data_IF_412175252896
#
_entry.id   IF_412175252896
#
_cell.length_a   1.000
_cell.length_b   1.000
_cell.length_c   1.000
_cell.angle_alpha   90.00
_cell.angle_beta   90.00
_cell.angle_gamma   90.00
#
_symmetry.space_group_name_H-M   'P 1'
#
loop_
_entity.id
_entity.type
_entity.pdbx_description
1 polymer ?
#
# COMPACT_ATOMS: atom_id res chain seq x y z
N UNK A 1 8.79 -52.65 28.25
CA UNK A 1 9.84 -52.46 27.69
C UNK A 1 9.29 -52.89 26.33
N UNK A 2 8.99 -51.94 25.10
CA UNK A 2 8.32 -52.75 23.49
C UNK A 2 9.36 -52.77 23.08
N UNK A 3 9.58 -54.01 22.96
CA UNK A 3 10.42 -55.16 22.35
C UNK A 3 10.08 -55.09 21.11
N UNK A 4 10.51 -54.04 20.42
CA UNK A 4 10.25 -54.58 18.65
C UNK A 4 11.31 -55.84 17.72
N UNK A 5 10.73 -56.53 17.28
CA UNK A 5 10.99 -57.66 16.44
C UNK A 5 12.05 -57.01 15.51
N UNK A 6 13.31 -57.89 14.94
CA UNK A 6 14.47 -57.10 14.48
C UNK A 6 13.87 -56.71 12.81
N UNK A 7 12.70 -57.99 12.56
CA UNK A 7 12.43 -56.77 11.54
C UNK A 7 11.44 -56.29 11.30
N UNK A 8 11.32 -55.20 12.46
CA UNK A 8 10.06 -54.31 12.79
C UNK A 8 10.81 -52.55 12.67
N UNK A 9 12.44 -53.02 13.34
CA UNK A 9 13.49 -52.54 13.54
C UNK A 9 13.97 -52.11 11.72
N UNK A 10 14.51 -53.46 11.21
CA UNK A 10 14.65 -52.83 9.96
C UNK A 10 14.16 -51.94 8.82
N UNK A 11 12.81 -52.43 8.96
CA UNK A 11 11.89 -51.33 8.45
C UNK A 11 11.60 -50.10 8.73
N UNK A 12 11.45 -49.95 9.84
CA UNK A 12 11.98 -48.62 10.19
C UNK A 12 12.91 -48.07 10.19
N UNK A 13 14.14 -48.24 9.91
CA UNK A 13 15.35 -47.34 9.02
C UNK A 13 15.51 -47.64 7.73
N UNK A 14 14.58 -48.45 7.10
CA UNK A 14 14.69 -48.31 5.48
C UNK A 14 13.57 -47.70 5.55
N UNK A 15 12.29 -47.21 6.06
CA UNK A 15 11.83 -45.76 5.39
C UNK A 15 12.01 -44.79 5.67
N UNK A 16 13.32 -44.71 7.05
CA UNK A 16 13.67 -43.40 6.89
C UNK A 16 14.74 -43.05 6.31
N UNK A 17 15.57 -44.18 5.54
CA UNK A 17 16.36 -44.16 4.55
C UNK A 17 15.80 -43.62 3.34
N UNK A 18 14.42 -44.13 3.03
CA UNK A 18 13.74 -43.64 1.74
C UNK A 18 13.42 -42.27 2.08
N UNK A 19 13.11 -41.74 3.14
CA UNK A 19 12.55 -40.41 3.40
C UNK A 19 13.71 -39.17 2.92
N UNK A 20 15.41 -39.95 3.69
CA UNK A 20 16.13 -39.30 3.38
C UNK A 20 16.13 -38.15 2.29
N UNK A 21 16.63 -40.22 1.28
CA UNK A 21 16.87 -40.22 -0.22
C UNK A 21 15.75 -39.14 -0.71
N UNK A 22 14.76 -39.06 -0.70
CA UNK A 22 13.57 -38.47 -1.31
C UNK A 22 13.84 -36.36 -0.80
N UNK A 23 14.25 -36.61 -0.04
CA UNK A 23 14.40 -34.93 0.65
C UNK A 23 15.78 -34.58 -0.22
N UNK A 24 16.69 -35.53 -0.43
CA UNK A 24 17.67 -35.15 -1.05
C UNK A 24 17.62 -34.82 -2.51
N UNK A 25 16.70 -35.64 -3.44
CA UNK A 25 16.80 -35.75 -4.59
C UNK A 25 15.51 -34.24 -4.76
N UNK A 26 15.10 -33.98 -3.96
CA UNK A 26 14.31 -32.28 -3.64
C UNK A 26 14.90 -31.38 -3.97
N UNK A 27 16.53 -31.12 -3.54
CA UNK A 27 17.13 -30.03 -3.25
C UNK A 27 18.26 -30.08 -4.25
N UNK A 28 17.93 -30.85 -5.36
CA UNK A 28 18.91 -30.88 -6.33
C UNK A 28 18.10 -29.94 -7.37
N UNK A 29 18.97 -29.45 -8.68
CA UNK A 29 19.26 -28.64 -9.48
C UNK A 29 17.79 -28.88 -10.43
N UNK A 30 17.23 -27.62 -10.97
CA UNK A 30 15.75 -27.81 -11.34
C UNK A 30 15.45 -28.99 -12.72
N UNK A 31 16.32 -29.00 -13.29
CA UNK A 31 17.19 -30.07 -14.72
C UNK A 31 16.66 -31.56 -14.19
N UNK A 32 16.84 -32.27 -12.93
CA UNK A 32 16.97 -33.26 -12.66
C UNK A 32 15.66 -33.89 -11.40
N UNK A 33 14.70 -33.04 -11.52
CA UNK A 33 13.86 -33.19 -9.72
C UNK A 33 13.02 -34.21 -10.52
N UNK A 34 12.53 -35.11 -9.16
CA UNK A 34 12.00 -36.41 -9.42
C UNK A 34 9.96 -35.46 -9.11
N UNK A 35 10.02 -34.39 -8.65
CA UNK A 35 8.87 -33.23 -7.84
C UNK A 35 8.80 -31.84 -8.10
N UNK A 36 8.08 -31.52 -9.03
CA UNK A 36 7.85 -30.13 -9.70
C UNK A 36 7.99 -28.60 -8.38
N UNK A 37 7.43 -29.42 -7.15
CA UNK A 37 7.67 -28.54 -5.86
C UNK A 37 8.57 -28.40 -5.33
N UNK A 38 9.24 -27.41 -5.05
CA UNK A 38 10.53 -26.91 -4.63
C UNK A 38 10.32 -26.61 -3.25
N UNK A 39 10.73 -27.21 -2.26
CA UNK A 39 10.63 -26.37 -0.69
C UNK A 39 11.18 -24.93 -0.99
N UNK A 40 10.22 -24.02 -0.86
CA UNK A 40 10.80 -22.45 -0.47
C UNK A 40 11.73 -22.48 0.59
N UNK A 41 13.27 -22.22 0.21
CA UNK A 41 13.68 -22.06 1.83
C UNK A 41 13.66 -20.21 1.81
N UNK A 42 13.17 -19.80 3.18
CA UNK A 42 13.34 -18.53 3.44
C UNK A 42 14.80 -17.81 3.17
N UNK A 43 14.48 -16.01 3.27
CA UNK A 43 15.75 -15.38 3.16
C UNK A 43 16.90 -16.01 3.92
N UNK A 44 16.56 -15.97 4.98
CA UNK A 44 17.85 -16.54 6.19
C UNK A 44 18.78 -18.12 5.58
N UNK A 45 17.72 -18.69 5.04
CA UNK A 45 18.43 -20.26 4.03
C UNK A 45 18.96 -19.68 2.93
N UNK A 46 18.71 -19.20 2.41
CA UNK A 46 18.79 -18.83 0.66
C UNK A 46 20.41 -17.65 0.76
N UNK A 47 20.33 -16.59 1.62
CA UNK A 47 20.69 -15.75 1.20
C UNK A 47 19.63 -14.64 0.87
N UNK A 48 19.84 -13.69 0.88
CA UNK A 48 19.20 -12.46 -0.50
C UNK A 48 19.16 -11.14 -0.29
N UNK A 49 18.76 -10.35 -1.17
CA UNK A 49 18.97 -8.72 -0.13
C UNK A 49 16.83 -8.62 0.38
N UNK A 50 16.96 -7.35 1.27
CA UNK A 50 15.81 -6.96 2.03
C UNK A 50 15.50 -4.98 0.99
N UNK A 51 14.89 -4.65 0.93
CA UNK A 51 14.04 -3.58 0.67
C UNK A 51 13.24 -2.45 1.75
N UNK A 52 13.59 -1.65 2.01
CA UNK A 52 12.15 -1.02 2.57
C UNK A 52 11.93 0.48 2.20
N UNK A 53 11.24 0.37 1.37
CA UNK A 53 10.62 1.15 0.10
C UNK A 53 9.81 2.23 1.26
N UNK A 54 9.51 3.65 0.99
CA UNK A 54 8.59 4.68 1.98
C UNK A 54 7.67 5.28 0.32
N UNK A 55 6.55 5.66 0.75
CA UNK A 55 5.86 6.43 -0.45
C UNK A 55 5.91 7.40 -0.07
N UNK A 56 6.45 8.40 -0.79
CA UNK A 56 5.87 9.92 -0.28
C UNK A 56 4.47 10.28 -1.20
N UNK A 57 3.43 10.15 -0.17
CA UNK A 57 2.03 10.88 -0.77
C UNK A 57 1.91 12.39 -0.84
N UNK A 58 3.07 12.83 -0.43
CA UNK A 58 2.38 14.77 -0.92
C UNK A 58 2.26 15.20 -1.91
N UNK A 59 2.59 14.70 -3.13
CA UNK A 59 2.31 15.34 -3.86
C UNK A 59 0.63 14.48 -4.50
N UNK A 60 0.33 13.35 -4.36
CA UNK A 60 -0.61 12.76 -4.66
C UNK A 60 -1.88 13.73 -3.43
N UNK A 61 -1.50 13.78 -1.87
CA UNK A 61 -2.21 14.65 -1.42
C UNK A 61 -2.96 16.19 -2.42
N UNK A 62 -1.69 16.90 -2.93
CA UNK A 62 -1.59 17.82 -3.62
C UNK A 62 -2.43 18.12 -4.91
N UNK A 63 -2.48 16.89 -5.45
CA UNK A 63 -3.20 17.02 -6.76
C UNK A 63 -4.72 16.60 -6.41
N UNK A 64 -4.64 15.64 -5.03
CA UNK A 64 -5.84 15.29 -4.93
C UNK A 64 -6.82 16.80 -4.11
N UNK A 65 -6.16 17.84 -3.81
CA UNK A 65 -6.90 18.76 -3.05
C UNK A 65 -7.34 19.81 -4.16
N UNK A 66 -6.21 19.80 -5.41
CA UNK A 66 -5.97 20.46 -6.45
C UNK A 66 -7.88 20.20 -7.43
N UNK A 67 -7.84 18.96 -7.33
CA UNK A 67 -8.89 18.03 -7.45
C UNK A 67 -10.42 18.92 -6.69
N UNK A 68 -10.13 19.25 -5.84
CA UNK A 68 -11.66 19.15 -4.91
C UNK A 68 -12.43 20.67 -5.54
N UNK A 69 -11.08 21.53 -5.83
CA UNK A 69 -11.45 23.08 -6.46
C UNK A 69 -12.52 23.08 -7.04
N UNK A 70 -12.82 22.51 -8.11
CA UNK A 70 -14.35 22.52 -9.24
C UNK A 70 -15.06 22.24 -8.61
N UNK A 71 -15.59 21.06 -7.67
CA UNK A 71 -16.59 20.88 -7.16
C UNK A 71 -16.50 21.70 -6.11
N UNK A 72 -16.28 22.32 -5.28
CA UNK A 72 -16.24 22.85 -4.07
C UNK A 72 -16.87 24.41 -4.70
N UNK A 73 -16.44 24.55 -5.75
CA UNK A 73 -16.94 26.35 -6.25
C UNK A 73 -18.15 25.97 -7.20
N UNK A 74 -18.44 24.74 -7.96
CA UNK A 74 -19.53 24.43 -8.03
C UNK A 74 -20.80 24.63 -7.03
N UNK A 75 -20.14 23.60 -5.44
CA UNK A 75 -20.96 23.77 -4.38
C UNK A 75 -21.13 25.24 -4.09
N UNK A 76 -20.59 25.68 -3.92
CA UNK A 76 -20.93 26.81 -3.39
C UNK A 76 -21.80 27.83 -4.50
N UNK A 77 -21.30 27.91 -5.60
CA UNK A 77 -22.09 28.62 -6.97
C UNK A 77 -23.76 27.91 -6.96
N UNK A 78 -23.88 27.05 -7.46
CA UNK A 78 -25.01 26.62 -7.29
C UNK A 78 -25.66 26.43 -5.84
N UNK A 79 -25.22 26.65 -5.01
CA UNK A 79 -26.52 27.08 -3.65
C UNK A 79 -26.15 28.80 -3.39
N UNK A 80 -25.89 29.57 -4.28
CA UNK A 80 -25.54 30.95 -3.45
C UNK A 80 -25.01 31.42 -2.84
N UNK A 81 -23.89 30.66 -2.42
CA UNK A 81 -22.77 31.45 -1.25
C UNK A 81 -21.67 32.22 -2.12
N UNK A 82 -21.37 33.52 -2.10
CA UNK A 82 -20.55 34.06 -2.27
C UNK A 82 -19.09 33.92 -2.08
N UNK A 83 -18.06 33.76 -2.65
CA UNK A 83 -16.48 33.54 -2.00
C UNK A 83 -15.61 34.44 -2.72
N UNK A 84 -14.74 34.83 -2.10
CA UNK A 84 -13.77 35.42 -2.55
C UNK A 84 -11.83 34.75 -2.15
N UNK A 85 -11.30 35.72 -2.40
CA UNK A 85 -10.06 35.22 -1.89
C UNK A 85 -9.88 33.28 -1.91
N UNK A 86 -10.13 32.85 -3.29
CA UNK A 86 -9.64 31.55 -2.97
C UNK A 86 -8.39 31.08 -3.63
N UNK A 87 -7.58 30.73 -2.68
CA UNK A 87 -5.86 30.48 -2.51
C UNK A 87 -6.08 28.60 -2.83
N UNK A 88 -5.31 28.18 -3.45
CA UNK A 88 -4.69 26.68 -3.63
C UNK A 88 -3.42 26.37 -2.58
N UNK A 89 -3.11 26.00 -1.83
CA UNK A 89 -1.95 25.70 -1.10
C UNK A 89 -1.53 24.23 -0.62
N UNK A 90 -0.01 23.66 -0.87
CA UNK A 90 -0.01 21.89 -1.04
C UNK A 90 -0.72 21.43 -0.56
N UNK A 91 -1.53 21.41 0.33
CA UNK A 91 -2.49 20.83 1.03
C UNK A 91 -3.77 21.00 1.38
N UNK A 92 -4.09 22.17 1.68
CA UNK A 92 -5.44 22.88 1.52
C UNK A 92 -5.87 24.37 0.93
N UNK A 93 -7.42 24.11 1.02
CA UNK A 93 -7.68 25.57 0.30
C UNK A 93 -8.11 26.34 1.34
N UNK A 94 -7.90 27.61 1.04
CA UNK A 94 -8.34 28.66 1.86
C UNK A 94 -8.97 29.69 0.91
N UNK A 95 -10.40 30.14 1.47
CA UNK A 95 -11.64 31.08 0.61
C UNK A 95 -12.23 31.72 2.20
N UNK A 96 -12.57 32.90 1.48
CA UNK A 96 -13.55 33.75 2.56
C UNK A 96 -14.94 32.85 1.66
N UNK A 97 -16.32 33.26 2.80
CA UNK A 97 -17.33 32.89 2.73
C UNK A 97 -18.36 34.25 3.38
N UNK A 98 -19.37 34.38 2.24
CA UNK A 98 -20.30 35.36 2.71
C UNK A 98 -21.30 34.62 3.86
N UNK A 99 -21.59 33.24 3.65
CA UNK A 99 -22.77 31.78 4.61
C UNK A 99 -21.78 30.79 5.12
N UNK A 100 -20.78 30.79 6.06
CA UNK A 100 -20.42 29.96 6.16
C UNK A 100 -21.05 28.39 7.04
N UNK A 101 -22.29 28.67 7.84
CA UNK A 101 -23.58 28.39 8.63
C UNK A 101 -23.85 27.14 7.26
N UNK A 102 -24.50 28.13 5.94
CA UNK A 102 -25.08 27.33 4.83
C UNK A 102 -24.19 26.55 4.18
N UNK A 103 -22.71 27.13 4.16
CA UNK A 103 -21.83 26.21 3.76
C UNK A 103 -21.46 24.61 4.52
N UNK A 104 -21.48 24.62 6.21
CA UNK A 104 -21.26 23.63 6.86
C UNK A 104 -22.34 22.59 6.82
N UNK A 105 -23.84 23.18 6.84
CA UNK A 105 -24.80 22.40 6.28
C UNK A 105 -24.09 21.48 5.14
N UNK A 106 -23.91 22.06 3.92
CA UNK A 106 -23.86 21.45 2.75
C UNK A 106 -22.49 20.55 2.48
N UNK A 107 -21.87 21.04 3.22
CA UNK A 107 -20.51 20.24 3.04
C UNK A 107 -20.42 18.79 3.97
N UNK A 108 -20.97 19.24 5.26
CA UNK A 108 -21.33 17.96 5.83
C UNK A 108 -22.62 17.15 5.68
N UNK A 109 -23.21 17.33 4.54
CA UNK A 109 -24.64 16.33 3.67
C UNK A 109 -24.13 15.15 3.78
N UNK A 110 -24.74 14.09 3.85
CA UNK A 110 -24.63 12.83 3.57
C UNK A 110 -24.95 11.99 2.66
N UNK A 111 -25.91 12.74 1.70
CA UNK A 111 -26.47 12.67 0.49
C UNK A 111 -25.74 12.82 -0.79
N UNK A 112 -25.38 12.05 -1.14
CA UNK A 112 -24.28 12.20 -2.54
C UNK A 112 -23.30 13.19 -2.49
N UNK A 113 -22.78 13.51 -1.54
CA UNK A 113 -22.12 14.67 -1.83
C UNK A 113 -20.64 14.30 -2.42
N UNK A 114 -20.49 14.33 -3.60
CA UNK A 114 -18.98 14.32 -4.58
C UNK A 114 -18.01 15.37 -3.92
N UNK A 115 -18.77 16.52 -3.04
CA UNK A 115 -17.15 17.18 -2.80
C UNK A 115 -16.38 16.64 -1.40
N UNK A 116 -17.77 16.16 -0.53
CA UNK A 116 -16.70 15.49 0.69
C UNK A 116 -17.57 14.58 0.96
N UNK A 117 -17.53 13.22 0.66
CA UNK A 117 -18.05 12.15 0.79
C UNK A 117 -17.72 11.27 2.11
N UNK A 118 -18.86 11.23 2.88
CA UNK A 118 -18.64 10.13 4.15
C UNK A 118 -18.21 8.99 3.89
N UNK A 119 -16.87 8.92 4.60
CA UNK A 119 -16.38 7.50 4.89
C UNK A 119 -17.16 6.99 6.02
N UNK A 120 -17.72 5.20 5.35
CA UNK A 120 -18.23 4.65 6.84
C UNK A 120 -17.65 4.05 7.58
N UNK A 121 -16.68 3.67 6.82
CA UNK A 121 -15.99 2.58 7.97
C UNK A 121 -15.11 3.36 9.00
N UNK A 122 -15.09 4.81 8.89
CA UNK A 122 -14.07 5.23 9.85
C UNK A 122 -15.38 6.69 10.48
N UNK A 123 -16.67 6.56 9.82
CA UNK A 123 -17.39 7.69 10.56
C UNK A 123 -16.99 9.32 10.53
N UNK A 124 -16.46 9.54 9.46
CA UNK A 124 -15.56 10.78 9.29
C UNK A 124 -16.25 11.33 7.73
N UNK A 125 -16.03 12.54 7.70
CA UNK A 125 -16.07 12.95 6.16
C UNK A 125 -14.14 13.06 5.76
N UNK A 126 -14.63 12.66 4.16
CA UNK A 126 -13.45 13.16 3.58
C UNK A 126 -12.18 14.56 3.80
N UNK A 127 -13.19 15.40 3.77
CA UNK A 127 -12.41 16.85 3.99
C UNK A 127 -13.04 17.26 5.67
N UNK A 128 -12.19 17.85 6.10
CA UNK A 128 -12.67 19.03 7.11
C UNK A 128 -12.59 20.35 7.08
N UNK A 129 -12.85 21.31 7.75
CA UNK A 129 -12.20 22.59 7.75
C UNK A 129 -12.11 23.10 9.29
N UNK A 130 -11.75 24.57 9.37
CA UNK A 130 -11.45 25.51 10.23
C UNK A 130 -11.56 26.92 9.89
N UNK A 131 -12.16 27.08 10.53
CA UNK A 131 -12.69 28.60 10.31
C UNK A 131 -10.88 29.17 11.15
N UNK A 132 -10.62 30.53 9.97
CA UNK A 132 -9.57 30.87 10.55
C UNK A 132 -10.22 32.67 11.23
N UNK A 133 -10.72 33.15 10.71
CA UNK A 133 -11.80 34.30 10.95
C UNK A 133 -13.22 34.48 10.75
N UNK A 134 -14.04 35.71 11.02
CA UNK A 134 -15.58 35.42 10.82
C UNK A 134 -15.87 34.99 9.55
N UNK A 135 -15.08 35.32 8.54
CA UNK A 135 -15.63 34.91 7.35
C UNK A 135 -14.82 34.45 6.35
N UNK A 136 -13.53 33.66 7.16
CA UNK A 136 -12.22 32.90 6.28
C UNK A 136 -12.43 31.45 6.57
N UNK A 137 -12.82 30.70 6.01
CA UNK A 137 -12.05 29.38 6.08
C UNK A 137 -10.90 28.22 5.59
N UNK A 138 -10.57 27.45 5.86
CA UNK A 138 -9.16 26.54 5.80
C UNK A 138 -9.61 25.08 5.40
N UNK A 139 -9.92 24.72 4.03
CA UNK A 139 -10.63 23.33 4.07
C UNK A 139 -8.77 22.27 3.83
N UNK A 140 -9.55 21.14 4.76
CA UNK A 140 -8.31 20.25 4.10
C UNK A 140 -8.24 18.76 3.97
N UNK A 141 -7.72 17.62 4.08
CA UNK A 141 -7.85 16.07 4.23
C UNK A 141 -8.34 15.98 5.43
N UNK A 142 -9.28 15.72 6.13
CA UNK A 142 -9.32 15.03 7.47
C UNK A 142 -8.11 13.69 7.71
N UNK A 143 -7.58 13.11 8.87
CA UNK A 143 -7.38 11.94 9.39
C UNK A 143 -7.23 10.85 8.39
N UNK A 144 -8.96 10.69 8.58
CA UNK A 144 -9.00 9.36 7.48
C UNK A 144 -8.90 9.64 5.94
N UNK A 145 -9.30 10.81 5.91
CA UNK A 145 -9.21 11.41 4.47
C UNK A 145 -7.83 10.83 3.99
N UNK A 146 -6.66 11.51 4.61
CA UNK A 146 -5.39 11.47 4.57
C UNK A 146 -4.95 9.29 4.30
N UNK A 147 -5.60 8.90 5.21
CA UNK A 147 -5.35 7.44 5.87
C UNK A 147 -6.33 6.75 4.22
N UNK A 148 -6.82 6.83 3.90
CA UNK A 148 -7.58 6.54 2.51
C UNK A 148 -6.73 6.92 1.24
N UNK A 149 -6.26 8.22 0.96
CA UNK A 149 -5.10 8.34 0.41
C UNK A 149 -4.10 7.76 0.19
N UNK A 150 -3.48 7.64 1.64
CA UNK A 150 -2.35 6.66 1.62
C UNK A 150 -2.42 5.05 1.41
N UNK A 151 -3.54 4.79 2.21
CA UNK A 151 -3.70 3.25 1.72
C UNK A 151 -3.81 3.14 0.00
N UNK A 152 -4.85 3.77 -0.42
CA UNK A 152 -4.68 3.93 -2.17
C UNK A 152 -3.16 3.80 -2.34
N UNK A 153 -2.88 4.90 -2.43
CA UNK A 153 -1.13 4.98 -3.08
C UNK A 153 -0.37 3.74 -2.96
N UNK A 154 -0.61 3.58 -1.59
CA UNK A 154 0.17 1.94 -1.15
C UNK A 154 0.01 1.00 -1.79
N UNK A 155 -1.20 0.64 -1.95
CA UNK A 155 -2.04 -0.48 -3.17
C UNK A 155 -0.98 -0.24 -4.13
N UNK A 156 -1.55 0.82 -4.62
CA UNK A 156 -1.05 0.92 -6.35
C UNK A 156 0.34 0.97 -6.67
N UNK A 157 1.50 1.52 -5.33
CA UNK A 157 2.46 1.15 -5.46
C UNK A 157 3.10 -0.28 -4.90
N UNK A 158 2.44 -0.99 -4.47
CA UNK A 158 2.68 -2.48 -4.24
C UNK A 158 2.31 -3.24 -5.73
N UNK A 159 1.64 -2.63 -6.28
CA UNK A 159 1.29 -3.37 -8.04
C UNK A 159 2.27 -3.01 -8.52
N UNK A 160 2.72 -1.51 -8.50
CA UNK A 160 4.16 -1.08 -9.44
C UNK A 160 5.06 -1.66 -8.94
N UNK A 161 5.92 -1.70 -7.87
CA UNK A 161 6.54 -2.79 -6.98
C UNK A 161 6.76 -4.40 -7.63
N UNK A 162 5.44 -4.98 -7.84
CA UNK A 162 5.50 -6.36 -8.27
C UNK A 162 5.76 -6.56 -9.33
N UNK A 163 5.20 -6.02 -10.71
CA UNK A 163 5.03 -5.63 -11.80
C UNK A 163 6.83 -5.72 -11.90
N UNK A 164 7.60 -4.43 -11.71
CA UNK A 164 9.00 -3.98 -11.89
C UNK A 164 9.45 -5.18 -11.60
N UNK A 165 9.53 -6.04 -10.04
CA UNK A 165 10.08 -7.26 -9.56
C UNK A 165 9.99 -8.66 -10.72
N UNK A 166 8.66 -8.61 -10.85
CA UNK A 166 8.66 -9.85 -12.14
C UNK A 166 9.47 -9.58 -13.40
N UNK A 167 9.42 -8.57 -14.08
CA UNK A 167 10.19 -7.94 -15.01
C UNK A 167 11.29 -8.83 -14.87
N UNK A 168 12.28 -8.95 -13.73
CA UNK A 168 14.10 -8.51 -13.15
C UNK A 168 14.09 -10.24 -13.43
N UNK A 169 12.68 -10.94 -13.29
CA UNK A 169 13.09 -12.48 -13.31
C UNK A 169 13.07 -13.06 -12.18
N UNK A 170 12.91 -12.61 -10.51
CA UNK A 170 13.48 -12.77 -9.04
C UNK A 170 12.23 -13.67 -8.94
N UNK A 171 12.91 -14.95 -8.08
CA UNK A 171 11.92 -16.06 -8.34
C UNK A 171 11.46 -16.03 -6.38
N UNK A 172 10.02 -15.64 -6.52
CA UNK A 172 8.86 -15.67 -5.71
C UNK A 172 9.53 -14.82 -4.55
N UNK A 173 9.12 -13.14 -5.05
CA UNK A 173 9.23 -12.05 -3.96
C UNK A 173 8.46 -11.75 -3.13
N UNK A 174 8.49 -11.48 -2.01
CA UNK A 174 7.71 -11.48 -0.88
C UNK A 174 7.96 -9.97 -0.73
N UNK A 175 6.51 -9.22 -0.71
CA UNK A 175 5.70 -8.08 -0.98
C UNK A 175 4.95 -7.79 0.19
N UNK A 176 5.20 -6.55 1.20
CA UNK A 176 4.42 -6.74 2.28
C UNK A 176 4.47 -5.44 2.84
N UNK A 177 2.70 -5.08 2.84
CA UNK A 177 2.95 -3.75 3.83
C UNK A 177 3.90 -3.40 5.01
N UNK A 178 4.18 -2.39 5.06
CA UNK A 178 4.80 -2.28 6.59
C UNK A 178 4.09 -0.84 7.18
N UNK A 179 3.52 -0.74 8.05
CA UNK A 179 2.65 0.06 8.57
C UNK A 179 2.01 1.06 7.24
N UNK A 180 1.86 2.66 7.45
CA UNK A 180 1.45 3.69 6.91
C UNK A 180 1.95 3.75 5.52
N UNK A 181 2.55 3.51 5.42
CA UNK A 181 3.54 4.03 4.38
C UNK A 181 4.73 3.60 3.83
N UNK A 182 4.91 2.21 3.82
CA UNK A 182 6.25 1.50 3.48
C UNK A 182 5.57 0.45 3.51
N UNK A 183 6.84 -0.22 2.26
CA UNK A 183 6.94 -1.61 1.81
C UNK A 183 7.81 -2.42 2.11
N UNK A 184 7.76 -3.32 2.58
CA UNK A 184 9.04 -4.34 2.76
C UNK A 184 9.02 -5.50 1.63
N UNK A 185 10.21 -5.21 0.71
CA UNK A 185 10.60 -6.75 -0.16
C UNK A 185 11.09 -6.94 0.17
N UNK A 186 11.20 -8.43 -0.05
CA UNK A 186 12.15 -9.72 0.43
C UNK A 186 12.54 -10.41 -1.20
N UNK A 187 13.98 -10.56 -1.41
CA UNK A 187 14.50 -10.68 -2.44
C UNK A 187 15.26 -11.77 -2.57
N UNK A 188 14.66 -13.14 -2.36
CA UNK A 188 15.12 -14.55 -1.81
C UNK A 188 16.34 -14.94 -3.34
N UNK A 189 17.57 -15.32 -2.93
CA UNK A 189 18.64 -15.44 -3.96
C UNK A 189 19.37 -14.10 -4.76
N UNK A 190 19.01 -13.21 -4.36
CA UNK A 190 19.21 -11.99 -5.14
C UNK A 190 20.81 -11.36 -4.56
N UNK A 191 21.61 -11.18 -5.07
CA UNK A 191 22.56 -10.71 -3.97
C UNK A 191 23.06 -9.51 -4.40
N UNK A 192 22.23 -8.67 -5.41
CA UNK A 192 22.82 -7.45 -5.72
C UNK A 192 21.73 -6.28 -5.61
N UNK A 193 21.31 -5.77 -4.49
CA UNK A 193 20.53 -4.69 -3.81
C UNK A 193 20.28 -3.19 -5.10
N UNK A 194 21.87 -2.92 -5.23
CA UNK A 194 21.90 -1.80 -6.24
C UNK A 194 21.23 -1.78 -7.20
N UNK A 195 20.99 -3.22 -8.12
CA UNK A 195 20.65 -3.45 -9.61
C UNK A 195 18.86 -3.19 -9.10
N UNK A 196 18.45 -3.43 -8.08
CA UNK A 196 16.84 -3.74 -7.98
C UNK A 196 16.76 -2.04 -7.30
N UNK A 197 17.86 -1.41 -6.32
CA UNK A 197 17.06 -0.29 -6.19
C UNK A 197 17.30 0.92 -6.94
N UNK A 198 18.08 0.71 -8.49
CA UNK A 198 17.99 1.27 -9.67
C UNK A 198 16.65 0.89 -10.43
N UNK A 199 16.37 -0.20 -10.20
CA UNK A 199 15.19 -0.59 -11.57
C UNK A 199 13.78 0.31 -10.85
N UNK A 200 13.36 -0.07 -8.92
CA UNK A 200 12.19 0.58 -7.99
C UNK A 200 12.67 2.07 -7.80
N UNK A 201 13.85 2.62 -8.06
CA UNK A 201 13.87 4.13 -8.19
C UNK A 201 13.77 5.16 -8.98
N UNK A 202 13.54 4.33 -10.62
CA UNK A 202 12.95 5.22 -11.51
C UNK A 202 11.64 5.22 -11.44
N UNK A 203 11.11 6.63 -10.90
CA UNK A 203 10.24 6.85 -10.56
C UNK A 203 8.45 6.76 -11.45
N UNK A 204 7.81 5.92 -10.79
CA UNK A 204 6.20 5.94 -11.29
C UNK A 204 6.04 6.88 -11.03
N UNK A 205 5.49 7.39 -12.02
CA UNK A 205 4.68 9.01 -12.08
C UNK A 205 3.31 7.59 -11.39
N UNK A 206 2.40 8.11 -9.98
CA UNK A 206 1.36 7.82 -9.96
C UNK A 206 0.07 8.44 -10.56
#
# INVERSE_FOLDING_TARGET
MLNFSKINVLIIYLLFFFIAIFSVLNLQKEENRLFEKKINLGLDLQGGSYLLLEINSDSLVEEKIQSKVIPIKKLLKDNGINYDNFKINKNNLSLNLDNIDKFDLLFKSRKENLVNPYIDNFRSYELEYKKISSNQIKIFFSKFGLLTINNSALKQSIEIVRRRIDDVGTKEPTILQRGEKRILVELPGLKDPERIKSLLGKTAQL
#
